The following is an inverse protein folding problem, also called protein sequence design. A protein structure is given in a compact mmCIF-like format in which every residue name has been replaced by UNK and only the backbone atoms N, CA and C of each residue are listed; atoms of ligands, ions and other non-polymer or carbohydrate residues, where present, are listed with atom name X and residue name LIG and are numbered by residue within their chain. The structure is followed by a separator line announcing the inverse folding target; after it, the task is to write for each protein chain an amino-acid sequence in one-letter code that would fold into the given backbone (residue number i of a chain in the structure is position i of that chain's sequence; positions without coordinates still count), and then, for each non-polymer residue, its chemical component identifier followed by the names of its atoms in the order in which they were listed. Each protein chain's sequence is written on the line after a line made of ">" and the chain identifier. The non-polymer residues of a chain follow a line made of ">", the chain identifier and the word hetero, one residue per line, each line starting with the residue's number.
data_IF_607697432748
#
_entry.id   IF_607697432748
#
_cell.length_a   1.000
_cell.length_b   1.000
_cell.length_c   1.000
_cell.angle_alpha   90.00
_cell.angle_beta   90.00
_cell.angle_gamma   90.00
#
_symmetry.space_group_name_H-M   'P 1'
#
loop_
_entity.id
_entity.type
_entity.pdbx_description
1 polymer ?
#
# COMPACT_ATOMS: atom_id res chain seq x y z
N UNK A 1 -53.18 20.68 -35.58
CA UNK A 1 -51.77 19.78 -35.81
C UNK A 1 -51.02 20.05 -34.69
N UNK A 2 -51.05 19.15 -33.70
CA UNK A 2 -50.02 18.97 -32.58
C UNK A 2 -49.15 18.15 -31.97
N UNK A 3 -47.65 19.23 -32.04
CA UNK A 3 -46.53 18.44 -32.02
C UNK A 3 -46.39 17.74 -30.89
N UNK A 4 -46.03 16.49 -31.25
CA UNK A 4 -45.63 15.54 -29.79
C UNK A 4 -44.04 15.77 -29.75
N UNK A 5 -43.90 16.30 -28.33
CA UNK A 5 -42.38 16.18 -28.43
C UNK A 5 -42.10 14.92 -27.37
N UNK A 6 -41.21 14.19 -28.13
CA UNK A 6 -41.12 12.90 -27.37
C UNK A 6 -39.15 13.43 -26.73
N UNK A 7 -39.39 13.34 -24.95
CA UNK A 7 -38.31 13.80 -24.54
C UNK A 7 -37.38 12.48 -24.32
N UNK A 8 -36.53 12.27 -24.95
CA UNK A 8 -35.53 11.35 -25.25
C UNK A 8 -34.50 11.42 -23.50
N UNK A 9 -34.70 10.73 -22.51
CA UNK A 9 -33.51 10.69 -21.42
C UNK A 9 -32.23 9.87 -21.66
N UNK A 10 -31.59 10.35 -21.74
CA UNK A 10 -29.96 9.69 -22.29
C UNK A 10 -29.69 9.76 -20.64
N UNK A 11 -29.81 8.27 -20.12
CA UNK A 11 -29.30 8.06 -19.12
C UNK A 11 -27.72 7.95 -18.96
N UNK A 12 -26.57 8.79 -18.43
CA UNK A 12 -25.64 8.75 -18.76
C UNK A 12 -25.28 7.85 -17.46
N UNK A 13 -24.62 6.86 -17.65
CA UNK A 13 -24.70 5.82 -17.00
C UNK A 13 -22.46 5.78 -16.62
N UNK A 14 -22.07 6.87 -16.04
CA UNK A 14 -20.88 7.60 -15.50
C UNK A 14 -20.22 5.73 -15.42
N UNK A 15 -19.65 5.20 -16.12
CA UNK A 15 -18.78 4.21 -15.75
C UNK A 15 -17.31 4.72 -14.85
N UNK A 16 -17.77 4.63 -13.54
CA UNK A 16 -16.44 5.03 -13.12
C UNK A 16 -15.78 3.27 -12.76
N UNK A 17 -14.37 3.85 -13.70
CA UNK A 17 -13.66 2.66 -13.68
C UNK A 17 -13.03 2.53 -11.96
N UNK A 18 -13.38 1.91 -11.22
CA UNK A 18 -13.29 1.10 -9.89
C UNK A 18 -11.80 0.79 -10.03
N UNK A 19 -10.99 1.19 -9.32
CA UNK A 19 -9.66 1.25 -9.49
C UNK A 19 -9.58 -0.43 -8.18
N UNK A 20 -9.42 -1.15 -8.98
CA UNK A 20 -9.08 -2.57 -8.16
C UNK A 20 -7.87 -2.24 -7.82
N UNK A 21 -8.69 -2.19 -6.35
CA UNK A 21 -7.06 -2.10 -5.19
C UNK A 21 -7.99 -3.38 -4.71
N UNK A 22 -7.03 -4.50 -4.71
CA UNK A 22 -5.62 -4.89 -3.74
C UNK A 22 -6.50 -4.51 -2.13
N UNK A 23 -6.07 -5.81 -1.48
CA UNK A 23 -6.95 -5.27 -0.15
C UNK A 23 -7.07 -3.91 0.16
N UNK A 24 -7.91 -3.02 0.68
CA UNK A 24 -8.05 -1.39 0.80
C UNK A 24 -6.91 -1.23 1.73
N UNK A 25 -6.44 -0.10 1.78
CA UNK A 25 -5.43 0.24 2.52
C UNK A 25 -5.37 -0.21 4.25
N UNK A 26 -6.49 -0.24 4.71
CA UNK A 26 -6.31 -0.70 5.96
C UNK A 26 -6.14 -2.30 6.23
N UNK A 27 -6.54 -3.11 5.14
CA UNK A 27 -5.92 -4.44 5.13
C UNK A 27 -4.38 -4.88 4.88
N UNK A 28 -4.12 -4.10 3.86
CA UNK A 28 -2.46 -3.79 3.84
C UNK A 28 -1.72 -4.00 4.81
N UNK A 29 -2.05 -2.35 5.77
CA UNK A 29 -1.52 -1.78 6.78
C UNK A 29 -1.61 -3.08 7.62
N UNK A 30 -2.09 -3.61 7.90
CA UNK A 30 -3.02 -4.83 9.01
C UNK A 30 -1.91 -6.21 8.82
N UNK A 31 -1.88 -6.41 7.27
CA UNK A 31 -0.72 -7.67 6.94
C UNK A 31 0.86 -7.14 7.39
N UNK A 32 1.15 -6.01 7.14
CA UNK A 32 2.12 -5.77 8.11
C UNK A 32 2.69 -5.34 9.08
N UNK A 33 1.44 -4.78 10.24
CA UNK A 33 1.26 -4.94 11.21
C UNK A 33 1.32 -6.55 12.19
N UNK A 34 0.68 -7.54 11.65
CA UNK A 34 0.92 -8.77 12.28
C UNK A 34 2.04 -9.45 12.11
N UNK A 35 2.78 -9.23 10.39
CA UNK A 35 3.79 -9.54 10.57
C UNK A 35 4.96 -8.94 11.24
N UNK A 36 4.84 -7.85 11.51
CA UNK A 36 6.02 -7.16 12.64
C UNK A 36 5.80 -7.66 14.02
N UNK A 37 4.45 -7.78 13.82
CA UNK A 37 3.93 -8.41 15.19
C UNK A 37 4.96 -9.58 15.95
N UNK A 38 5.20 -10.67 15.27
CA UNK A 38 5.68 -12.57 15.12
C UNK A 38 7.09 -12.13 14.77
N UNK A 39 7.30 -11.28 13.98
CA UNK A 39 8.92 -11.24 13.90
C UNK A 39 10.17 -10.82 15.41
N UNK A 40 11.04 -11.62 14.78
CA UNK A 40 12.33 -11.42 16.11
C UNK A 40 12.56 -9.42 15.91
N UNK A 41 13.27 -9.69 16.94
CA UNK A 41 13.79 -8.18 16.76
C UNK A 41 15.53 -8.05 15.57
N UNK A 42 15.52 -9.14 15.38
CA UNK A 42 16.36 -8.82 14.52
C UNK A 42 16.31 -8.52 12.99
N UNK A 43 15.26 -9.23 12.64
CA UNK A 43 14.33 -9.31 11.41
C UNK A 43 14.05 -8.05 11.46
N UNK A 44 13.39 -7.60 12.40
CA UNK A 44 12.71 -6.16 12.33
C UNK A 44 13.48 -5.34 12.26
N UNK A 45 14.68 -4.93 13.00
CA UNK A 45 16.20 -4.00 12.28
C UNK A 45 16.54 -4.22 11.09
N UNK A 46 16.39 -4.98 10.32
CA UNK A 46 17.14 -5.72 9.22
C UNK A 46 16.23 -5.03 7.92
N UNK A 47 14.55 -5.69 8.06
CA UNK A 47 13.71 -5.51 7.08
C UNK A 47 14.02 -3.62 7.31
N UNK A 48 13.37 -2.96 8.00
CA UNK A 48 13.44 -1.81 8.48
C UNK A 48 14.75 -0.66 7.49
N UNK A 49 15.74 -1.39 8.02
CA UNK A 49 16.98 -0.47 6.94
C UNK A 49 17.01 -0.98 5.26
N UNK A 50 16.39 -1.75 5.14
CA UNK A 50 16.23 -1.86 3.73
C UNK A 50 14.90 -1.23 3.09
N UNK A 51 14.06 -0.68 4.05
CA UNK A 51 13.18 -0.07 4.28
C UNK A 51 13.66 1.36 4.50
N UNK A 52 14.64 1.88 4.87
CA UNK A 52 15.15 3.02 4.43
C UNK A 52 14.52 4.03 5.01
N UNK A 53 13.36 4.16 5.98
CA UNK A 53 12.55 5.12 6.72
C UNK A 53 11.43 5.11 6.22
N UNK A 54 11.31 4.15 5.02
CA UNK A 54 9.95 4.09 4.93
C UNK A 54 8.85 3.42 6.19
N UNK A 55 7.74 3.50 6.74
CA UNK A 55 6.96 2.87 7.51
C UNK A 55 6.58 1.16 6.69
N UNK A 56 6.18 0.05 7.77
CA UNK A 56 5.75 -1.01 7.32
C UNK A 56 4.40 -0.64 6.43
N UNK A 57 3.54 -0.35 6.75
CA UNK A 57 2.22 0.02 6.23
C UNK A 57 2.72 1.12 4.90
N UNK A 58 3.21 1.95 4.60
CA UNK A 58 3.20 2.66 3.26
C UNK A 58 4.17 1.64 2.31
N UNK A 59 4.89 0.90 3.05
CA UNK A 59 5.95 -0.40 2.39
C UNK A 59 4.59 -1.62 1.70
N UNK A 60 3.72 -1.53 2.60
CA UNK A 60 2.46 -2.51 2.18
C UNK A 60 1.65 -1.85 1.44
N UNK A 61 1.60 -0.66 1.34
CA UNK A 61 0.67 -0.01 0.16
C UNK A 61 1.56 0.82 -0.68
N UNK A 62 2.64 0.90 -1.26
CA UNK A 62 3.44 1.77 -2.03
C UNK A 62 3.05 1.20 -3.68
N UNK A 63 2.76 -0.55 -3.61
CA UNK A 63 2.11 -0.85 -5.22
C UNK A 63 0.97 -0.19 -5.28
N UNK A 64 0.05 0.00 -4.84
CA UNK A 64 -1.22 1.00 -4.62
C UNK A 64 -1.17 2.05 -5.29
N UNK A 65 0.03 2.52 -4.33
CA UNK A 65 0.17 4.21 -4.16
C UNK A 65 0.76 4.62 -6.04
N UNK A 66 1.85 3.77 -5.98
CA UNK A 66 2.34 3.79 -7.59
C UNK A 66 1.65 3.71 -8.67
N UNK A 67 0.36 3.23 -8.27
CA UNK A 67 -0.22 3.11 -9.66
C UNK A 67 -0.95 4.81 -10.41
N UNK A 68 -1.01 5.44 -9.73
CA UNK A 68 -1.45 6.91 -10.22
C UNK A 68 -0.57 7.63 -10.93
N UNK A 69 0.95 6.90 -11.15
CA UNK A 69 2.10 7.37 -11.87
C UNK A 69 2.12 6.34 -12.84
N UNK A 70 2.32 6.88 -14.11
CA UNK A 70 2.19 6.46 -15.33
C UNK A 70 3.77 5.22 -15.46
N UNK A 71 4.50 5.89 -14.90
CA UNK A 71 6.06 4.92 -14.61
C UNK A 71 5.77 3.66 -14.40
N UNK A 72 5.01 3.33 -13.75
CA UNK A 72 4.71 2.27 -12.82
C UNK A 72 3.36 1.28 -13.52
N UNK A 73 2.64 2.02 -14.34
CA UNK A 73 2.34 1.40 -15.27
C UNK A 73 2.24 -0.43 -15.35
N UNK A 74 3.11 -0.72 -15.41
CA UNK A 74 3.80 -2.26 -15.54
C UNK A 74 3.95 -3.13 -14.43
N UNK A 75 2.98 -2.78 -13.24
CA UNK A 75 2.57 -3.11 -12.14
C UNK A 75 1.24 -3.77 -12.14
N UNK A 76 0.73 -2.95 -13.15
CA UNK A 76 -1.18 -2.88 -12.79
C UNK A 76 -1.45 -4.25 -13.06
N UNK A 77 -0.98 -5.83 -13.49
CA UNK A 77 -0.95 -7.06 -13.50
C UNK A 77 -0.48 -7.71 -12.38
N UNK A 78 0.47 -7.19 -12.12
CA UNK A 78 1.39 -7.99 -10.61
C UNK A 78 0.24 -7.90 -9.25
N UNK A 79 -1.21 -7.37 -9.54
CA UNK A 79 -1.63 -7.41 -8.25
C UNK A 79 -2.96 -8.88 -8.26
N UNK A 80 -2.89 -9.39 -9.42
CA UNK A 80 -4.12 -9.88 -9.51
C UNK A 80 -3.78 -11.56 -10.48
N UNK A 81 -4.36 -12.19 -10.15
CA UNK A 81 -4.70 -13.31 -11.43
C UNK A 81 -6.08 -14.00 -11.77
N UNK A 82 -5.92 -13.79 -12.30
CA UNK A 82 -7.74 -14.49 -12.74
C UNK A 82 -8.06 -15.32 -13.52
N UNK A 83 -8.31 -16.38 -12.89
CA UNK A 83 -9.06 -18.21 -13.28
C UNK A 83 -9.74 -18.00 -13.87
N UNK A 84 -10.11 -18.81 -15.28
CA UNK A 84 -11.57 -19.58 -15.11
C UNK A 84 -11.90 -20.75 -13.97
N UNK A 85 -13.18 -20.85 -14.15
CA UNK A 85 -14.06 -21.42 -12.74
C UNK A 85 -13.45 -22.51 -12.73
N UNK A 86 -12.99 -23.86 -14.06
CA UNK A 86 -12.84 -25.04 -13.67
C UNK A 86 -11.74 -25.50 -13.92
N UNK A 87 -10.52 -24.12 -13.61
CA UNK A 87 -9.10 -24.45 -13.86
C UNK A 87 -8.33 -24.80 -12.96
N UNK A 88 -7.60 -25.86 -12.71
CA UNK A 88 -6.63 -25.96 -11.35
C UNK A 88 -5.66 -25.13 -11.49
N UNK A 89 -5.12 -24.26 -10.29
CA UNK A 89 -4.24 -23.23 -9.73
C UNK A 89 -3.03 -23.83 -10.19
N UNK A 90 -2.35 -22.99 -11.13
CA UNK A 90 -0.50 -23.78 -11.61
C UNK A 90 -0.58 -22.19 -11.69
N UNK A 91 0.87 -22.05 -11.81
CA UNK A 91 1.04 -20.74 -12.51
C UNK A 91 1.33 -20.87 -13.88
N UNK A 92 0.75 -19.43 -14.66
CA UNK A 92 0.12 -18.93 -15.59
C UNK A 92 1.34 -18.03 -16.25
N UNK A 93 1.16 -18.35 -17.20
CA UNK A 93 1.53 -17.47 -18.54
C UNK A 93 1.21 -15.63 -18.15
N UNK A 94 2.71 -14.88 -18.58
CA UNK A 94 2.55 -13.34 -18.56
C UNK A 94 2.71 -13.10 -16.34
N UNK A 95 2.86 -11.69 -16.49
CA UNK A 95 3.03 -11.63 -15.16
C UNK A 95 1.42 -11.64 -14.57
N UNK A 96 1.36 -11.83 -13.71
CA UNK A 96 0.29 -11.96 -12.33
C UNK A 96 1.33 -11.95 -10.84
N UNK A 97 0.16 -11.92 -10.08
CA UNK A 97 0.63 -11.89 -8.51
C UNK A 97 1.31 -13.28 -8.33
N UNK A 98 1.03 -14.57 -8.78
CA UNK A 98 1.58 -15.92 -8.33
C UNK A 98 3.17 -15.71 -9.14
N UNK A 99 3.07 -15.29 -10.56
CA UNK A 99 4.67 -15.03 -11.15
C UNK A 99 5.25 -14.05 -10.31
N UNK A 100 4.89 -12.66 -10.29
CA UNK A 100 5.92 -11.49 -9.77
C UNK A 100 6.19 -11.77 -8.29
N UNK A 101 5.66 -12.63 -7.40
CA UNK A 101 5.75 -12.98 -5.84
C UNK A 101 6.54 -14.27 -5.96
N UNK A 102 6.48 -15.42 -6.90
CA UNK A 102 7.76 -16.26 -7.00
C UNK A 102 8.81 -16.06 -7.57
N UNK A 103 8.79 -15.39 -8.68
CA UNK A 103 10.05 -14.33 -9.42
C UNK A 103 11.13 -13.49 -7.74
N UNK A 104 9.98 -12.95 -7.17
CA UNK A 104 10.46 -11.66 -6.30
C UNK A 104 11.47 -12.78 -4.85
N UNK A 105 10.62 -14.15 -4.74
CA UNK A 105 11.35 -15.11 -4.04
C UNK A 105 12.66 -15.43 -4.27
N UNK A 106 12.76 -15.95 -5.24
CA UNK A 106 13.37 -16.61 -6.14
C UNK A 106 14.99 -15.47 -6.63
N UNK A 107 14.91 -14.41 -6.65
CA UNK A 107 15.68 -12.96 -6.84
C UNK A 107 16.24 -13.02 -5.11
N UNK A 108 15.30 -12.93 -4.31
CA UNK A 108 15.90 -13.16 -2.86
C UNK A 108 16.64 -13.96 -2.45
N UNK A 109 16.29 -15.44 -3.25
CA UNK A 109 17.53 -16.69 -2.67
C UNK A 109 18.99 -16.49 -2.95
N UNK A 110 18.66 -15.67 -4.28
CA UNK A 110 20.33 -14.68 -4.88
C UNK A 110 20.48 -13.60 -4.18
N UNK A 111 19.79 -13.05 -3.28
CA UNK A 111 20.12 -11.83 -2.54
C UNK A 111 21.69 -11.38 -2.71
N UNK A 112 22.89 -12.16 -2.24
CA UNK A 112 23.96 -11.66 -2.79
C UNK A 112 24.69 -11.03 -3.60
N UNK A 113 23.36 -11.41 -4.78
CA UNK A 113 24.04 -10.74 -6.31
C UNK A 113 23.28 -9.41 -6.23
N UNK A 114 22.12 -9.16 -5.82
CA UNK A 114 21.43 -7.90 -5.56
C UNK A 114 21.60 -6.91 -4.90
N UNK A 115 21.79 -5.54 -5.76
CA UNK A 115 22.34 -3.71 -4.96
C UNK A 115 20.89 -3.95 -4.34
N UNK A 116 21.01 -3.10 -3.15
CA UNK A 116 20.08 -2.81 -2.11
C UNK A 116 19.05 -2.30 -2.40
N UNK A 117 19.09 -1.70 -3.50
CA UNK A 117 17.73 -0.79 -4.37
C UNK A 117 16.96 -2.33 -4.98
N UNK A 118 17.58 -3.06 -5.36
CA UNK A 118 16.68 -3.93 -5.89
C UNK A 118 16.05 -5.31 -4.80
N UNK A 119 16.79 -5.35 -3.61
CA UNK A 119 16.45 -6.04 -2.59
C UNK A 119 15.18 -5.23 -2.09
N UNK A 120 15.41 -3.87 -1.81
CA UNK A 120 14.13 -3.31 -1.23
C UNK A 120 13.20 -3.18 -2.40
N UNK A 121 13.26 -2.82 -3.76
CA UNK A 121 12.00 -3.01 -4.38
C UNK A 121 11.29 -4.74 -4.48
N UNK A 122 12.53 -5.48 -4.26
CA UNK A 122 11.95 -7.31 -4.07
C UNK A 122 10.91 -7.17 -2.90
N UNK A 123 11.47 -6.51 -1.70
CA UNK A 123 10.70 -6.37 0.04
C UNK A 123 9.28 -5.29 -0.67
N UNK A 124 9.31 -4.77 -1.01
CA UNK A 124 7.81 -3.55 -1.49
C UNK A 124 6.88 -4.24 -2.37
N UNK A 125 7.71 -5.18 -3.14
CA UNK A 125 6.72 -6.19 -3.90
C UNK A 125 5.78 -7.47 -2.63
N UNK A 126 7.11 -7.86 -2.06
CA UNK A 126 6.48 -8.97 -1.13
C UNK A 126 5.30 -8.79 0.29
N UNK A 127 6.31 -7.08 0.62
CA UNK A 127 4.83 -6.60 1.17
C UNK A 127 3.38 -6.49 0.91
N UNK A 128 3.57 -5.93 0.10
CA UNK A 128 1.90 -5.70 -1.38
C UNK A 128 1.46 -6.77 -1.25
N UNK A 129 2.13 -7.82 -2.25
CA UNK A 129 1.48 -8.92 -2.52
C UNK A 129 1.27 -10.71 -1.85
N UNK A 130 1.99 -10.30 -1.29
CA UNK A 130 1.39 -11.01 0.16
C UNK A 130 0.34 -10.61 0.81
N UNK A 131 -0.09 -9.38 0.96
CA UNK A 131 -1.80 -8.96 1.34
C UNK A 131 -2.82 -9.59 -0.15
N UNK A 132 -1.98 -9.52 -1.52
CA UNK A 132 -3.28 -9.33 -2.18
C UNK A 132 -3.34 -10.64 -2.64
N UNK A 133 -2.01 -12.03 -2.43
CA UNK A 133 -2.68 -12.93 -2.93
C UNK A 133 -3.39 -13.66 -1.90
N UNK A 134 -3.87 -13.20 -0.60
CA UNK A 134 -4.84 -13.89 0.50
C UNK A 134 -6.21 -13.05 0.27
N UNK A 135 -6.40 -11.63 -0.57
CA UNK A 135 -7.48 -11.55 -1.14
C UNK A 135 -8.24 -12.64 -2.04
N UNK A 136 -9.45 -13.43 -1.66
CA UNK A 136 -9.89 -14.38 -2.30
C UNK A 136 -10.40 -14.11 -4.06
N UNK A 137 -10.69 -12.28 -4.25
CA UNK A 137 -11.41 -12.22 -5.48
C UNK A 137 -9.74 -11.58 -6.25
N UNK A 138 -8.53 -11.30 -5.67
CA UNK A 138 -6.99 -11.56 -6.12
C UNK A 138 -6.84 -12.63 -7.22
N UNK A 139 -7.37 -13.58 -6.50
CA UNK A 139 -6.99 -14.93 -7.60
C UNK A 139 -8.39 -15.30 -7.35
N UNK A 140 -9.34 -14.44 -8.33
CA UNK A 140 -10.48 -14.69 -8.51
C UNK A 140 -11.06 -15.48 -9.87
N UNK A 141 -12.53 -15.14 -9.90
CA UNK A 141 -12.45 -15.55 -11.71
C UNK A 141 -12.23 -14.84 -12.89
N UNK A 142 -12.05 -15.41 -13.82
CA UNK A 142 -12.00 -14.31 -15.59
C UNK A 142 -13.46 -13.84 -16.07
N UNK A 143 -14.29 -14.56 -16.07
CA UNK A 143 -15.38 -13.80 -16.28
C UNK A 143 -15.69 -12.66 -15.70
N UNK A 144 -15.54 -12.69 -14.71
CA UNK A 144 -15.99 -11.38 -13.52
C UNK A 144 -15.11 -10.62 -13.30
N UNK A 145 -13.84 -10.84 -13.84
CA UNK A 145 -12.39 -9.91 -13.52
C UNK A 145 -12.16 -9.97 -11.64
N UNK A 146 -12.89 -10.80 -11.03
CA UNK A 146 -12.51 -11.08 -9.85
C UNK A 146 -13.48 -10.09 -9.11
N UNK A 147 -14.55 -10.33 -9.77
CA UNK A 147 -15.74 -9.90 -8.77
C UNK A 147 -16.03 -8.11 -9.05
N UNK A 148 -15.15 -7.81 -9.83
CA UNK A 148 -15.58 -6.58 -10.73
C UNK A 148 -16.33 -5.86 -11.06
N UNK A 149 -17.12 -6.91 -11.60
CA UNK A 149 -18.18 -6.51 -12.59
C UNK A 149 -19.63 -7.17 -12.28
N UNK A 150 -19.17 -7.52 -10.59
CA UNK A 150 -20.32 -8.18 -9.58
C UNK A 150 -21.00 -6.89 -8.82
N UNK A 151 -21.70 -6.49 -9.27
CA UNK A 151 -22.55 -5.50 -9.09
C UNK A 151 -23.50 -5.94 -7.69
N UNK A 152 -23.12 -4.77 -6.11
CA UNK A 152 -23.71 -5.02 -5.08
C UNK A 152 -24.32 -3.63 -4.47
N UNK A 153 -24.95 -3.83 -3.44
CA UNK A 153 -25.89 -2.85 -2.60
C UNK A 153 -25.37 -2.69 -1.51
N UNK A 154 -24.59 -2.22 -0.56
CA UNK A 154 -23.57 -2.28 0.71
C UNK A 154 -24.44 -1.07 1.67
N UNK A 155 -25.18 -0.78 1.92
CA UNK A 155 -25.77 -0.39 2.78
C UNK A 155 -26.52 1.14 2.34
N UNK A 156 -27.36 0.19 1.36
CA UNK A 156 -27.80 1.50 0.50
C UNK A 156 -27.33 1.74 -0.49
N UNK A 157 -25.85 1.67 -0.45
CA UNK A 157 -24.52 2.84 -1.62
C UNK A 157 -24.51 1.65 -2.33
N UNK A 158 -24.54 1.65 -4.07
CA UNK A 158 -24.02 0.45 -4.63
C UNK A 158 -22.21 0.65 -4.75
N UNK A 159 -22.03 -0.64 -4.66
CA UNK A 159 -20.55 -1.07 -5.18
C UNK A 159 -20.08 -2.10 -5.59
N UNK A 160 -19.00 -3.12 -5.83
CA UNK A 160 -18.94 -4.35 -6.41
C UNK A 160 -18.10 -5.16 -5.47
N UNK A 161 -18.32 -6.51 -5.93
CA UNK A 161 -18.26 -7.22 -5.02
C UNK A 161 -16.52 -7.62 -4.83
N UNK A 162 -15.65 -7.01 -5.68
CA UNK A 162 -14.34 -6.74 -5.22
C UNK A 162 -13.91 -5.84 -4.24
N UNK A 163 -14.36 -4.63 -4.52
CA UNK A 163 -14.43 -3.61 -3.28
C UNK A 163 -14.68 -4.05 -2.40
N UNK A 164 -16.41 -4.77 -2.04
CA UNK A 164 -16.72 -4.86 -0.81
C UNK A 164 -15.86 -6.00 0.01
N UNK A 165 -15.07 -6.53 -0.52
CA UNK A 165 -13.99 -7.71 0.35
C UNK A 165 -12.89 -6.03 0.90
N UNK A 166 -12.21 -5.93 -0.01
CA UNK A 166 -11.37 -4.74 -0.26
C UNK A 166 -11.25 -3.95 1.14
N UNK A 167 -11.98 -3.20 0.68
CA UNK A 167 -12.53 -1.81 1.50
C UNK A 167 -13.85 -1.95 2.74
N UNK A 168 -14.56 -1.97 1.99
CA UNK A 168 -16.31 -1.77 2.68
C UNK A 168 -16.56 -2.76 4.09
N UNK A 169 -16.16 -4.41 3.78
CA UNK A 169 -16.50 -4.86 5.11
C UNK A 169 -15.46 -4.53 6.00
N UNK A 170 -14.10 -4.86 5.64
CA UNK A 170 -13.16 -3.64 6.60
C UNK A 170 -13.02 -2.82 7.70
N UNK A 171 -13.73 -2.04 6.64
CA UNK A 171 -13.69 -0.60 7.47
C UNK A 171 -15.18 -0.18 7.85
N UNK A 172 -16.44 -1.26 7.44
CA UNK A 172 -17.64 -1.13 8.27
C UNK A 172 -17.91 -1.89 9.58
N UNK A 173 -17.11 -2.51 9.97
CA UNK A 173 -16.62 -3.43 10.93
C UNK A 173 -15.75 -3.31 12.24
N UNK A 174 -14.44 -2.07 11.25
CA UNK A 174 -13.75 -1.33 12.17
C UNK A 174 -12.55 -2.45 12.30
N UNK A 175 -12.36 -3.25 11.71
CA UNK A 175 -11.09 -4.35 12.21
C UNK A 175 -9.67 -3.86 12.63
N UNK A 176 -9.37 -3.90 13.82
CA UNK A 176 -7.78 -3.79 14.13
C UNK A 176 -6.66 -4.84 14.43
N UNK A 177 -5.88 -4.13 14.74
CA UNK A 177 -4.98 -5.27 15.05
C UNK A 177 -5.08 -6.32 16.07
N UNK A 178 -5.72 -5.73 17.25
CA UNK A 178 -5.89 -6.63 18.15
C UNK A 178 -6.94 -7.58 18.10
N UNK A 179 -8.02 -7.19 17.09
CA UNK A 179 -9.08 -8.35 16.88
C UNK A 179 -8.29 -9.30 16.02
N UNK A 180 -7.47 -9.18 14.97
CA UNK A 180 -6.61 -10.42 14.32
C UNK A 180 -5.87 -10.91 15.43
N UNK A 181 -5.00 -10.33 16.21
CA UNK A 181 -4.03 -11.11 17.19
C UNK A 181 -4.74 -11.84 18.36
N UNK A 182 -6.09 -11.79 18.62
CA UNK A 182 -7.39 -12.92 19.65
C UNK A 182 -7.73 -13.88 18.45
N UNK A 183 -7.67 -13.70 17.12
CA UNK A 183 -7.99 -14.59 16.12
C UNK A 183 -6.97 -15.68 15.94
N UNK A 184 -5.83 -15.60 16.13
CA UNK A 184 -4.72 -16.69 16.21
C UNK A 184 -4.58 -17.39 17.00
N UNK A 185 -5.51 -18.18 16.89
CA UNK A 185 -6.28 -19.93 17.79
C UNK A 185 -5.06 -21.09 17.21
N UNK A 186 -4.12 -20.89 15.79
CA UNK A 186 -3.59 -22.01 15.73
C UNK A 186 -2.49 -22.50 16.73
N UNK A 187 -2.99 -24.24 16.59
CA UNK A 187 -1.97 -25.12 17.12
C UNK A 187 -0.02 -24.15 16.33
N UNK A 188 0.59 -24.84 16.82
CA UNK A 188 1.91 -25.21 16.61
C UNK A 188 2.44 -26.23 15.90
N UNK A 189 1.36 -27.48 15.33
CA UNK A 189 1.68 -28.07 14.20
C UNK A 189 0.57 -26.71 12.64
N UNK A 190 -0.08 -26.19 13.07
CA UNK A 190 -1.03 -25.27 12.33
C UNK A 190 0.07 -24.27 12.21
N UNK A 191 0.60 -23.56 12.54
CA UNK A 191 1.53 -22.66 12.39
C UNK A 191 2.74 -22.96 11.77
N UNK A 192 3.28 -23.81 12.18
CA UNK A 192 4.24 -24.99 11.04
C UNK A 192 3.58 -24.80 9.84
N UNK A 193 2.41 -25.52 9.34
CA UNK A 193 2.25 -25.95 8.13
C UNK A 193 1.90 -23.69 7.60
N UNK A 194 1.36 -23.48 8.08
CA UNK A 194 1.04 -22.01 7.44
C UNK A 194 2.48 -21.24 7.29
N UNK A 195 3.43 -21.29 8.04
CA UNK A 195 4.90 -20.61 7.95
C UNK A 195 5.42 -21.44 6.61
N UNK A 196 4.91 -22.44 6.02
CA UNK A 196 5.76 -23.17 5.27
C UNK A 196 5.56 -22.55 3.81
N UNK A 197 6.10 -21.76 3.22
CA UNK A 197 6.81 -20.68 2.03
C UNK A 197 6.30 -21.41 0.82
N UNK A 198 4.84 -21.26 0.00
CA UNK A 198 4.58 -22.23 -0.86
C UNK A 198 3.29 -21.34 -1.46
N UNK A 199 3.72 -20.34 -2.65
CA UNK A 199 2.83 -19.39 -3.21
C UNK A 199 1.83 -20.07 -4.19
N UNK A 200 1.94 -21.23 -4.27
CA UNK A 200 1.25 -21.44 -5.14
C UNK A 200 -0.22 -22.81 -4.19
N UNK A 201 0.24 -23.41 -3.03
CA UNK A 201 -0.48 -23.65 -1.79
C UNK A 201 -1.29 -22.28 -1.14
N UNK A 202 -0.51 -20.79 -1.02
CA UNK A 202 -1.25 -20.17 -0.53
C UNK A 202 -2.43 -19.48 -1.75
N UNK A 203 -2.14 -19.72 -2.94
CA UNK A 203 -3.25 -19.48 -3.78
C UNK A 203 -4.72 -20.47 -3.83
N UNK A 204 -4.38 -21.28 -3.72
CA UNK A 204 -4.99 -22.71 -3.63
C UNK A 204 -5.87 -22.35 -2.46
N UNK A 205 -5.69 -22.06 -0.91
CA UNK A 205 -6.00 -21.85 -0.11
C UNK A 205 -6.79 -20.42 0.12
N UNK A 206 -6.69 -19.46 -0.50
CA UNK A 206 -7.01 -18.19 -0.73
C UNK A 206 -8.77 -18.48 -1.69
N UNK A 207 -7.77 -18.89 -3.12
CA UNK A 207 -9.18 -19.64 -3.53
C UNK A 207 -10.43 -20.44 -3.16
N UNK A 208 -10.07 -21.00 -2.14
CA UNK A 208 -10.88 -21.70 -1.54
C UNK A 208 -12.80 -21.27 -0.75
N UNK A 209 -11.84 -19.87 -0.59
CA UNK A 209 -13.01 -18.96 -0.01
C UNK A 209 -13.83 -18.37 -0.98
N UNK A 210 -13.73 -18.46 -2.41
CA UNK A 210 -14.44 -18.08 -3.87
C UNK A 210 -15.95 -18.33 -3.27
N UNK A 211 -16.04 -19.28 -3.44
CA UNK A 211 -17.48 -19.93 -2.99
C UNK A 211 -18.31 -19.23 -2.18
N UNK A 212 -17.75 -19.01 -1.07
CA UNK A 212 -18.02 -17.63 0.45
C UNK A 212 -18.35 -16.23 0.04
N UNK A 213 -16.95 -15.79 -1.19
CA UNK A 213 -17.60 -14.48 -1.49
C UNK A 213 -18.78 -14.10 -2.23
N UNK A 214 -19.22 -15.42 -3.50
CA UNK A 214 -19.89 -15.56 -4.05
C UNK A 214 -21.11 -16.23 -3.49
N UNK A 215 -21.27 -16.21 -2.55
CA UNK A 215 -22.61 -16.37 -1.62
C UNK A 215 -23.36 -15.37 -1.38
N UNK A 216 -23.95 -14.41 -2.46
CA UNK A 216 -24.87 -13.33 -2.55
C UNK A 216 -26.02 -14.21 -2.75
N UNK A 217 -27.13 -13.72 -2.01
CA UNK A 217 -28.79 -14.40 -1.91
C UNK A 217 -29.14 -13.41 -3.06
N UNK A 218 -28.89 -12.03 -3.06
CA UNK A 218 -29.19 -11.33 -4.21
C UNK A 218 -28.08 -10.13 -4.33
N UNK A 219 -28.45 -9.41 -4.97
CA UNK A 219 -27.60 -7.71 -4.98
C UNK A 219 -27.92 -6.64 -3.84
N UNK A 220 -28.71 -7.31 -2.89
CA UNK A 220 -27.90 -6.29 -1.59
C UNK A 220 -27.27 -7.29 -0.65
N UNK A 221 -26.27 -6.75 -0.21
CA UNK A 221 -25.30 -7.75 1.20
C UNK A 221 -26.00 -7.26 2.42
N UNK A 222 -26.43 -8.72 3.07
CA UNK A 222 -27.18 -9.15 4.81
C UNK A 222 -26.50 -8.96 4.97
N UNK A 223 -26.66 -8.76 6.40
CA UNK A 223 -26.03 -8.78 7.36
C UNK A 223 -25.33 -10.38 7.77
N UNK A 224 -25.92 -11.47 7.63
CA UNK A 224 -25.23 -12.78 7.27
C UNK A 224 -23.99 -13.25 6.69
N UNK A 225 -24.45 -12.49 5.37
CA UNK A 225 -23.23 -12.29 4.40
C UNK A 225 -22.16 -11.44 5.07
N UNK A 226 -22.28 -10.23 5.35
CA UNK A 226 -21.23 -9.16 6.05
C UNK A 226 -20.59 -10.33 7.03
N UNK A 227 -21.31 -10.86 8.24
CA UNK A 227 -20.88 -11.08 9.37
C UNK A 227 -19.89 -12.82 8.96
N UNK A 228 -20.39 -13.58 8.06
CA UNK A 228 -19.78 -14.79 7.96
C UNK A 228 -18.15 -14.53 6.76
N UNK A 229 -18.66 -13.48 6.26
CA UNK A 229 -17.76 -12.85 5.28
C UNK A 229 -16.54 -12.10 6.03
N UNK A 230 -16.61 -11.89 7.10
CA UNK A 230 -15.85 -10.81 8.08
C UNK A 230 -14.84 -11.98 9.10
N UNK A 231 -15.41 -13.19 9.06
CA UNK A 231 -14.62 -14.05 9.99
C UNK A 231 -13.61 -14.56 8.54
N UNK A 232 -13.65 -14.68 7.83
CA UNK A 232 -12.83 -14.74 6.55
C UNK A 232 -11.53 -13.99 5.80
N UNK A 233 -12.61 -12.94 6.25
CA UNK A 233 -11.45 -11.68 5.68
C UNK A 233 -10.42 -12.13 7.01
N UNK A 234 -10.88 -11.64 8.23
CA UNK A 234 -9.90 -11.68 9.50
C UNK A 234 -8.96 -12.98 9.50
N UNK A 235 -9.43 -14.43 8.93
CA UNK A 235 -8.17 -15.74 8.73
C UNK A 235 -7.69 -15.29 7.70
N UNK A 236 -8.12 -14.42 6.57
CA UNK A 236 -6.97 -14.52 5.63
C UNK A 236 -5.78 -13.04 5.66
N UNK A 237 -6.12 -12.25 6.52
CA UNK A 237 -5.77 -11.03 6.74
C UNK A 237 -4.91 -11.31 7.99
N UNK A 238 -4.79 -12.30 8.80
CA UNK A 238 -3.87 -12.98 9.90
C UNK A 238 -2.69 -13.94 9.16
N UNK A 239 -3.26 -14.50 8.17
CA UNK A 239 -2.75 -15.83 7.47
C UNK A 239 -1.91 -14.75 6.32
N UNK A 240 -1.72 -13.98 5.80
CA UNK A 240 -1.13 -13.30 5.09
C UNK A 240 0.04 -12.54 5.60
N UNK A 241 -0.36 -11.66 7.12
CA UNK A 241 0.51 -11.50 8.13
C UNK A 241 1.54 -12.55 8.84
N UNK A 242 0.74 -14.14 9.11
CA UNK A 242 1.90 -14.90 9.20
C UNK A 242 2.99 -15.60 8.23
N UNK A 243 2.55 -15.49 6.97
CA UNK A 243 3.17 -16.15 6.05
C UNK A 243 4.16 -14.93 5.20
N UNK A 244 3.82 -13.66 5.61
CA UNK A 244 4.46 -12.37 5.14
C UNK A 244 5.62 -12.61 6.46
N UNK A 245 5.56 -12.98 7.69
CA UNK A 245 6.52 -12.89 8.55
C UNK A 245 7.19 -14.14 8.41
N UNK A 246 6.91 -14.96 8.20
CA UNK A 246 7.73 -16.34 7.66
C UNK A 246 8.84 -16.23 6.52
N UNK A 247 8.58 -14.93 5.39
CA UNK A 247 9.19 -15.00 4.17
C UNK A 247 10.19 -13.81 4.76
N UNK A 248 9.59 -12.64 5.87
CA UNK A 248 10.88 -11.85 6.24
C UNK A 248 11.74 -12.98 7.12
N UNK A 249 11.60 -13.58 8.05
CA UNK A 249 12.78 -14.53 8.71
C UNK A 249 13.15 -14.93 7.89
N UNK A 250 12.77 -15.67 6.94
CA UNK A 250 14.30 -16.56 6.13
C UNK A 250 14.67 -15.74 5.33
N UNK A 251 14.44 -14.49 5.15
CA UNK A 251 15.38 -13.75 4.37
C UNK A 251 16.12 -12.68 4.89
N UNK A 252 15.71 -12.23 5.60
CA UNK A 252 16.36 -10.75 6.65
C UNK A 252 17.00 -11.25 7.86
N UNK A 253 16.85 -12.46 8.54
CA UNK A 253 17.08 -12.71 9.81
C UNK A 253 18.56 -12.87 10.11
N UNK A 254 19.66 -13.37 8.98
CA UNK A 254 20.71 -13.59 9.53
C UNK A 254 21.43 -12.84 8.33
N UNK A 255 20.49 -11.38 7.78
CA UNK A 255 21.74 -10.50 7.18
C UNK A 255 22.26 -9.80 7.79
N UNK A 256 23.48 -9.78 7.60
CA UNK A 256 24.83 -8.97 8.01
C UNK A 256 24.41 -7.42 6.97
N UNK A 257 23.54 -6.34 7.47
CA UNK A 257 23.07 -5.34 7.41
C UNK A 257 24.65 -4.84 7.73
N UNK A 258 25.32 -4.34 7.00
CA UNK A 258 26.60 -3.93 7.45
C UNK A 258 26.14 -2.43 6.62
N UNK A 259 26.46 -1.80 7.50
CA UNK A 259 26.27 -0.65 6.77
C UNK A 259 27.35 -0.42 5.77
N UNK A 260 27.24 -0.26 4.35
CA UNK A 260 27.99 -0.81 3.43
C UNK A 260 27.85 0.72 2.43
N UNK A 261 29.03 1.86 3.41
CA UNK A 261 29.05 2.43 3.08
C UNK A 261 30.08 2.69 1.91
N UNK A 262 30.10 1.38 0.95
CA UNK A 262 31.41 1.16 0.24
C UNK A 262 30.90 1.12 -1.05
N UNK A 263 30.94 2.09 -1.39
CA UNK A 263 30.44 2.89 -3.15
C UNK A 263 31.79 2.18 -3.16
N UNK A 264 31.94 0.89 -4.40
CA UNK A 264 32.67 0.09 -5.41
C UNK A 264 32.59 1.20 -6.66
N UNK A 265 33.82 1.95 -6.41
CA UNK A 265 33.71 2.49 -7.76
C UNK A 265 33.96 1.93 -9.27
N UNK A 266 33.06 2.29 -9.90
CA UNK A 266 32.76 1.76 -10.90
C UNK A 266 33.45 2.41 -12.41
N UNK A 267 34.64 1.94 -13.15
CA UNK A 267 35.30 2.84 -13.87
C UNK A 267 33.92 3.60 -14.94
N UNK A 268 34.27 4.70 -15.69
CA UNK A 268 34.02 5.03 -16.58
C UNK A 268 33.35 4.27 -17.74
N UNK A 269 32.57 4.54 -18.01
CA UNK A 269 32.24 4.16 -20.06
C UNK A 269 30.43 4.21 -20.09
N UNK A 270 29.74 5.25 -19.87
CA UNK A 270 29.05 6.16 -21.05
C UNK A 270 27.54 5.85 -20.46
N UNK A 271 26.71 7.06 -20.14
CA UNK A 271 25.27 7.48 -20.60
C UNK A 271 24.39 6.54 -19.56
N UNK A 272 24.38 6.62 -17.87
CA UNK A 272 23.01 6.67 -17.20
C UNK A 272 23.01 8.14 -16.77
N UNK A 273 22.07 9.09 -16.67
CA UNK A 273 21.64 9.75 -15.93
C UNK A 273 20.74 9.63 -15.00
N UNK A 274 20.85 10.31 -13.82
CA UNK A 274 19.66 10.63 -12.70
C UNK A 274 19.62 9.45 -12.08
N UNK A 275 20.02 8.96 -11.09
CA UNK A 275 19.59 8.59 -9.63
C UNK A 275 20.79 8.83 -8.85
N UNK A 276 20.28 10.07 -8.40
CA UNK A 276 20.75 11.13 -7.44
C UNK A 276 20.32 10.16 -5.59
N UNK A 277 21.51 9.69 -4.81
CA UNK A 277 21.85 9.11 -3.69
C UNK A 277 21.36 10.45 -3.04
N UNK A 278 20.09 10.78 -2.16
CA UNK A 278 19.85 11.36 -1.31
C UNK A 278 21.06 11.66 -0.17
N UNK A 279 22.20 11.75 -0.40
CA UNK A 279 23.11 12.35 0.58
C UNK A 279 23.48 13.75 1.16
N UNK A 280 22.76 15.08 0.95
CA UNK A 280 22.56 16.52 1.26
C UNK A 280 21.35 16.94 1.46
N UNK A 281 21.36 17.75 2.63
CA UNK A 281 20.10 18.44 3.16
C UNK A 281 19.90 19.55 2.31
N UNK A 282 18.75 19.62 1.39
CA UNK A 282 18.87 20.60 0.23
C UNK A 282 18.14 22.12 0.72
N UNK A 283 18.66 22.95 0.25
CA UNK A 283 18.01 24.53 0.70
C UNK A 283 17.02 24.68 0.58
N UNK A 284 15.66 25.09 1.24
CA UNK A 284 14.37 25.29 1.26
C UNK A 284 14.17 25.99 0.04
N UNK A 285 14.90 27.35 -0.25
CA UNK A 285 14.86 28.29 -1.31
C UNK A 285 14.80 27.14 -2.59
N UNK A 286 15.23 26.01 -2.91
CA UNK A 286 15.67 25.59 -3.79
C UNK A 286 14.33 24.27 -4.27
N UNK A 287 13.66 24.28 -3.24
CA UNK A 287 12.45 23.47 -3.58
C UNK A 287 12.01 23.30 -4.83
N UNK A 288 11.93 23.89 -5.47
CA UNK A 288 11.26 24.16 -7.26
C UNK A 288 11.91 23.47 -7.98
N UNK A 289 13.06 23.41 -7.48
CA UNK A 289 14.05 23.08 -8.80
C UNK A 289 14.38 21.03 -8.60
N UNK A 290 13.47 20.86 -7.59
CA UNK A 290 13.66 19.21 -7.24
C UNK A 290 12.29 18.65 -7.87
N UNK A 291 11.24 19.42 -8.06
CA UNK A 291 10.16 18.34 -9.18
C UNK A 291 10.00 17.58 -8.90
N UNK A 292 9.35 16.34 -8.80
CA UNK A 292 9.10 14.77 -8.51
C UNK A 292 10.56 14.30 -8.39
N UNK A 293 11.35 15.03 -7.33
CA UNK A 293 12.43 14.20 -7.09
C UNK A 293 12.10 13.99 -5.18
N UNK A 294 12.49 12.67 -4.69
CA UNK A 294 12.64 12.87 -3.06
C UNK A 294 13.55 13.46 -2.41
N UNK A 295 13.06 14.64 -1.60
CA UNK A 295 14.37 15.35 -1.21
C UNK A 295 14.38 15.44 0.23
N UNK A 296 15.47 15.53 1.12
CA UNK A 296 15.52 15.80 2.76
C UNK A 296 15.69 17.82 2.85
N UNK A 297 14.49 18.33 3.06
CA UNK A 297 14.62 19.97 3.38
C UNK A 297 14.80 19.77 5.29
N UNK A 298 15.32 20.49 5.74
CA UNK A 298 15.73 21.01 7.18
C UNK A 298 15.58 22.44 7.31
N UNK A 299 14.45 23.00 8.31
CA UNK A 299 14.34 24.44 7.81
C UNK A 299 13.13 24.87 9.12
N UNK A 300 12.71 25.84 8.88
CA UNK A 300 11.55 26.44 10.25
C UNK A 300 10.41 27.05 9.59
N UNK A 301 9.44 25.89 10.56
CA UNK A 301 7.75 26.73 10.08
C UNK A 301 7.66 28.04 11.14
N UNK A 302 7.39 29.12 9.72
CA UNK A 302 7.40 30.49 10.00
C UNK A 302 5.72 30.51 10.55
N UNK A 303 5.03 29.32 9.81
CA UNK A 303 3.35 29.78 10.18
C UNK A 303 2.95 28.93 10.03
N UNK A 304 1.57 28.12 10.09
CA UNK A 304 0.58 27.36 10.01
C UNK A 304 -0.70 28.00 9.69
N UNK A 305 -1.62 27.32 8.72
CA UNK A 305 -3.10 27.64 8.38
C UNK A 305 -3.58 26.03 8.07
N UNK A 306 -5.00 26.13 9.02
CA UNK A 306 -6.07 25.06 8.67
C UNK A 306 -6.95 25.81 7.78
N UNK A 307 -7.33 25.10 6.98
CA UNK A 307 -8.35 25.08 6.03
C UNK A 307 -9.99 25.27 6.95
N UNK A 308 -10.71 25.90 7.18
CA UNK A 308 -11.73 25.76 7.60
C UNK A 308 -12.86 25.00 6.65
N UNK A 309 -12.50 24.50 5.53
CA UNK A 309 -13.51 24.08 4.60
C UNK A 309 -13.65 23.02 4.50
N UNK A 310 -12.59 21.74 4.70
CA UNK A 310 -11.72 20.77 4.92
C UNK A 310 -11.08 20.24 5.86
N UNK A 311 -10.35 20.97 6.14
CA UNK A 311 -9.53 20.80 7.59
C UNK A 311 -8.20 20.69 7.29
N UNK A 312 -7.63 20.49 5.96
CA UNK A 312 -6.21 20.49 5.45
C UNK A 312 -5.33 21.55 6.33
N UNK A 313 -3.91 21.05 6.71
CA UNK A 313 -3.26 21.30 7.38
C UNK A 313 -2.45 21.65 6.99
N UNK A 314 -1.74 22.80 6.97
CA UNK A 314 -0.36 23.45 6.26
C UNK A 314 0.35 24.23 6.73
N UNK A 315 1.59 23.84 6.70
CA UNK A 315 2.82 24.44 7.76
C UNK A 315 4.12 24.67 6.50
N UNK A 316 4.02 26.21 7.14
CA UNK A 316 4.77 27.60 5.81
C UNK A 316 6.36 27.09 6.06
N UNK A 317 6.97 26.45 5.62
CA UNK A 317 8.78 26.11 5.11
C UNK A 317 9.46 27.07 4.85
N UNK A 318 10.70 27.72 5.76
CA UNK A 318 11.25 28.51 5.11
C UNK A 318 11.00 29.72 4.94
N UNK A 319 9.98 30.30 5.24
CA UNK A 319 9.24 31.59 5.23
C UNK A 319 7.67 31.36 5.72
N UNK A 320 6.97 32.82 6.24
CA UNK A 320 5.74 33.13 6.15
C UNK A 320 5.06 32.83 4.95
N UNK A 321 3.74 32.72 4.81
CA UNK A 321 2.48 32.83 3.62
C UNK A 321 2.90 34.19 3.36
N UNK A 322 2.32 34.56 2.24
CA UNK A 322 2.22 33.53 1.04
C UNK A 322 3.46 33.21 0.47
N UNK A 323 4.78 33.75 0.70
CA UNK A 323 6.16 34.08 0.33
C UNK A 323 7.07 32.41 0.90
N UNK A 324 6.28 31.55 1.42
CA UNK A 324 7.10 30.08 1.98
C UNK A 324 7.62 29.34 1.04
N UNK A 325 9.01 29.44 0.77
CA UNK A 325 9.40 28.66 0.06
C UNK A 325 8.83 27.07 -0.06
N UNK A 326 8.58 26.20 0.72
CA UNK A 326 7.87 25.45 0.86
C UNK A 326 6.74 25.13 1.55
N UNK A 327 5.28 24.79 0.93
CA UNK A 327 4.34 24.16 2.13
C UNK A 327 4.16 22.99 2.35
N UNK A 328 4.40 22.25 3.61
CA UNK A 328 4.14 20.93 4.01
C UNK A 328 2.36 20.82 3.82
N UNK A 329 1.97 19.73 3.16
CA UNK A 329 0.33 18.91 3.28
C UNK A 329 -0.28 18.37 3.84
N UNK A 330 -0.70 17.81 4.82
CA UNK A 330 -1.23 17.47 5.65
C UNK A 330 -2.88 17.39 5.69
N UNK A 331 -3.72 16.34 4.73
CA UNK A 331 -5.04 15.58 4.42
C UNK A 331 -5.81 15.60 5.84
N UNK A 332 -6.76 16.19 5.71
CA UNK A 332 -7.88 15.94 7.04
C UNK A 332 -7.70 14.51 7.50
N UNK A 333 -7.67 13.55 6.53
CA UNK A 333 -8.29 12.49 6.77
C UNK A 333 -6.49 11.49 7.48
N UNK A 334 -5.36 12.51 7.04
CA UNK A 334 -4.07 11.79 7.55
C UNK A 334 -4.10 12.39 9.19
N UNK A 335 -4.99 13.38 9.89
CA UNK A 335 -4.66 13.82 10.77
C UNK A 335 -4.79 12.67 12.04
N UNK A 336 -5.55 12.24 12.02
CA UNK A 336 -5.55 10.63 13.09
C UNK A 336 -4.63 10.10 12.88
N UNK A 337 -3.32 9.92 12.25
CA UNK A 337 -2.37 9.73 12.50
C UNK A 337 -1.36 10.42 12.99
N UNK A 338 -1.91 11.48 13.41
CA UNK A 338 -0.73 12.66 14.83
C UNK A 338 -1.84 12.35 15.77
N UNK A 339 -0.80 12.03 16.83
CA UNK A 339 -1.32 11.77 18.29
C UNK A 339 -1.48 13.45 18.85
N UNK A 340 -0.86 14.56 18.46
CA UNK A 340 -0.81 15.84 18.38
C UNK A 340 -1.67 16.88 17.21
N UNK A 341 -1.54 17.80 17.70
CA UNK A 341 -2.51 18.64 16.46
C UNK A 341 -0.95 19.79 15.76
N UNK A 342 -0.76 19.08 14.13
CA UNK A 342 0.77 19.02 13.59
C UNK A 342 0.56 21.27 13.36
N UNK A 343 -0.47 21.76 13.42
CA UNK A 343 -0.73 23.25 13.10
C UNK A 343 -0.02 23.66 14.43
N UNK A 344 -0.22 23.31 15.71
CA UNK A 344 0.51 24.06 16.72
C UNK A 344 1.62 23.96 16.95
N UNK A 345 1.82 21.80 16.87
CA UNK A 345 2.80 21.43 17.90
C UNK A 345 4.46 21.95 16.80
N UNK A 346 4.05 21.50 15.17
CA UNK A 346 5.39 22.14 14.36
C UNK A 346 5.62 23.75 14.86
N UNK A 347 4.85 24.66 14.76
CA UNK A 347 4.94 26.10 14.94
C UNK A 347 5.90 26.16 15.24
N UNK A 348 6.75 27.25 14.39
CA UNK A 348 8.31 27.71 15.05
C UNK A 348 9.28 26.93 15.57
N UNK A 349 9.30 25.76 15.38
CA UNK A 349 10.33 24.48 14.80
C UNK A 349 11.04 24.21 14.26
N UNK A 350 12.09 23.95 14.08
CA UNK A 350 12.98 23.87 12.90
C UNK A 350 12.83 22.19 12.84
N UNK A 351 12.43 21.94 11.59
CA UNK A 351 12.17 20.86 11.28
C UNK A 351 12.99 20.01 9.59
N UNK A 352 13.52 18.85 10.10
CA UNK A 352 13.31 18.25 8.84
C UNK A 352 12.70 17.25 8.06
N UNK A 353 12.09 17.57 6.96
CA UNK A 353 10.75 16.87 5.85
C UNK A 353 11.86 15.98 4.78
N UNK A 354 11.54 14.98 5.12
CA UNK A 354 11.66 14.07 4.10
C UNK A 354 10.14 13.66 3.16
N UNK A 355 10.63 13.85 2.09
CA UNK A 355 9.11 13.55 1.06
C UNK A 355 9.48 14.18 -0.80
N UNK A 356 8.73 13.67 -1.29
CA UNK A 356 8.44 14.00 -2.68
C UNK A 356 8.22 15.49 -3.37
N UNK A 357 8.86 16.41 -3.60
CA UNK A 357 8.72 17.46 -4.09
C UNK A 357 7.08 17.59 -5.21
N UNK A 358 6.13 17.79 -4.70
CA UNK A 358 5.24 18.55 -6.12
C UNK A 358 4.78 19.84 -6.17
N UNK A 359 4.74 20.16 -7.54
CA UNK A 359 4.31 21.63 -8.09
C UNK A 359 2.62 22.11 -7.36
N UNK A 360 2.33 22.80 -6.74
CA UNK A 360 0.61 23.28 -7.07
C UNK A 360 0.64 24.34 -7.18
N UNK A 361 -0.11 25.00 -8.15
CA UNK A 361 0.28 26.24 -8.78
C UNK A 361 1.40 27.12 -8.98
N UNK A 362 2.52 26.40 -8.98
CA UNK A 362 3.86 26.51 -9.49
C UNK A 362 4.74 27.14 -7.82
N UNK A 363 3.55 26.57 -6.40
CA UNK A 363 4.44 26.66 -5.92
C UNK A 363 4.73 24.97 -5.38
N UNK A 364 6.45 24.61 -4.81
CA UNK A 364 6.80 23.70 -3.97
C UNK A 364 6.20 23.07 -2.87
N UNK A 365 5.39 22.02 -2.55
CA UNK A 365 4.90 21.22 -1.51
C UNK A 365 5.04 19.85 -1.35
N UNK A 366 5.26 19.50 -0.31
CA UNK A 366 5.64 18.00 0.58
C UNK A 366 3.72 17.51 1.02
N UNK A 367 3.66 16.36 0.39
CA UNK A 367 2.09 16.14 1.23
C UNK A 367 2.83 15.18 2.38
N UNK A 368 2.56 15.13 3.40
CA UNK A 368 2.53 14.32 4.47
C UNK A 368 1.74 13.54 5.19
N UNK A 369 1.95 12.37 5.42
CA UNK A 369 0.40 11.07 6.10
C UNK A 369 0.81 11.11 7.40
N UNK A 370 2.32 10.83 7.75
CA UNK A 370 2.48 10.62 8.82
C UNK A 370 3.48 11.26 9.91
N UNK A 371 3.65 11.38 11.26
CA UNK A 371 4.55 12.19 11.68
C UNK A 371 6.14 11.47 11.59
N UNK A 372 6.28 10.74 11.12
CA UNK A 372 7.51 10.05 10.68
C UNK A 372 7.99 10.47 9.75
N UNK A 373 7.57 11.21 8.95
CA UNK A 373 7.82 11.85 7.82
C UNK A 373 8.73 13.22 8.07
N UNK A 374 8.20 13.58 9.38
CA UNK A 374 8.83 15.29 9.88
C UNK A 374 10.19 14.93 11.17
N UNK A 375 11.13 15.00 10.95
CA UNK A 375 12.09 14.92 12.78
C UNK A 375 12.25 16.80 12.99
N UNK A 376 11.73 16.50 14.19
CA UNK A 376 12.26 18.10 15.20
C UNK A 376 13.83 18.07 15.02
N UNK A 377 14.46 19.23 14.70
CA UNK A 377 15.37 19.46 15.05
C UNK A 377 16.06 19.83 16.55
#
# INVERSE_FOLDING_TARGET
>A
MKRTVVLIITCLTFFTSSASYAWGHKGHSLVAEIAFHYLDATTKKNVLAYLNGMSIEDAANWMDSMRSDKQYDFMKPYHYVNIDRNTTVKELEGDNIINTLTKSLNDLDNMKGLSNEEIRMKLLYIFHLVGDLHQPLHVGYKDDKGGNTVQVSFLGRGTNLHALWDTDIIEYKGLDLNDELKMNTYSAADLAAIKKIDVIAWTKDSRSFLKNAYSLDNAKVSDYYIDSNYTIIQQQILKAGLRLASILEHYFKDVNVVANTQVKEIPPSSEVTDVVALSTDIDVTKAADYEGKLVRICSKVYSTKVLDSNGMTFLNVGGKYPSAPLTVVIYADKLKNFDFVPSTYYKGKTICITGTIKLYKGKPEIIINTPHAIEIK
#
